data_IF_457885462053
#
_entry.id   IF_457885462053
#
_cell.length_a   1.000
_cell.length_b   1.000
_cell.length_c   1.000
_cell.angle_alpha   90.00
_cell.angle_beta   90.00
_cell.angle_gamma   90.00
#
_symmetry.space_group_name_H-M   'P 1'
#
loop_
_entity.id
_entity.type
_entity.pdbx_description
1 polymer ?
#
# COMPACT_ATOMS: atom_id res chain seq x y z
N UNK A 1 -2.51 3.22 30.44
CA UNK A 1 -2.55 2.79 29.34
C UNK A 1 -3.02 1.06 29.13
N UNK A 2 -3.96 0.71 28.01
CA UNK A 2 -4.07 -0.70 28.32
C UNK A 2 -3.16 -1.29 28.10
N UNK A 3 -2.46 -2.18 28.88
CA UNK A 3 -1.57 -3.17 28.39
C UNK A 3 -1.70 -4.31 27.22
N UNK A 4 -2.78 -4.49 27.03
CA UNK A 4 -3.50 -5.22 25.80
C UNK A 4 -2.98 -4.99 24.40
N UNK A 5 -2.85 -3.76 23.90
CA UNK A 5 -2.32 -3.20 23.09
C UNK A 5 -0.80 -3.22 22.41
N UNK A 6 -0.86 -3.68 21.25
CA UNK A 6 0.62 -3.80 20.72
C UNK A 6 1.45 -2.22 20.59
N UNK A 7 2.39 -2.29 21.32
CA UNK A 7 3.22 -0.24 21.77
C UNK A 7 3.43 0.11 20.24
N UNK A 8 3.80 -0.25 18.98
CA UNK A 8 4.04 0.05 17.85
C UNK A 8 2.39 0.16 17.14
N UNK A 9 2.23 -0.78 17.30
CA UNK A 9 0.21 -0.14 17.00
C UNK A 9 -0.15 1.05 17.09
N UNK A 10 0.04 1.27 18.71
CA UNK A 10 -0.38 2.69 19.25
C UNK A 10 0.35 3.69 19.29
N UNK A 11 1.75 4.01 18.58
CA UNK A 11 2.41 4.81 17.92
C UNK A 11 1.69 4.94 16.44
N UNK A 12 1.52 4.09 15.77
CA UNK A 12 1.64 4.06 14.55
C UNK A 12 -0.27 4.52 14.22
N UNK A 13 -1.03 4.62 15.32
CA UNK A 13 -2.29 5.34 15.46
C UNK A 13 -2.33 7.11 14.94
N UNK A 14 -1.15 7.25 16.12
CA UNK A 14 -0.99 8.63 16.21
C UNK A 14 -0.40 9.36 15.08
N UNK A 15 0.54 8.77 14.76
CA UNK A 15 1.26 9.16 13.47
C UNK A 15 0.19 10.05 12.75
N UNK A 16 -0.63 9.46 11.71
CA UNK A 16 -1.37 10.84 11.69
C UNK A 16 -2.24 11.95 11.78
N UNK A 17 -2.38 11.46 12.99
CA UNK A 17 -2.88 12.90 13.89
C UNK A 17 -1.58 14.20 14.00
N UNK A 18 -0.53 13.70 14.21
CA UNK A 18 0.46 14.38 14.07
C UNK A 18 0.96 14.63 12.74
N UNK A 19 1.10 14.14 11.89
CA UNK A 19 1.23 14.55 10.47
C UNK A 19 0.44 15.66 9.74
N UNK A 20 -1.11 15.13 10.07
CA UNK A 20 -2.59 16.11 9.76
C UNK A 20 -1.72 17.54 10.43
N UNK A 21 -2.02 17.69 11.49
CA UNK A 21 -1.25 19.08 12.55
C UNK A 21 -0.31 19.45 11.89
N UNK A 22 1.01 18.74 11.48
CA UNK A 22 2.37 19.77 11.22
C UNK A 22 1.62 19.82 9.64
N UNK A 23 0.85 19.21 8.54
CA UNK A 23 0.66 19.80 7.37
C UNK A 23 -0.36 20.82 7.94
N UNK A 24 -1.17 21.03 8.62
CA UNK A 24 -2.37 22.59 9.25
C UNK A 24 -1.21 23.49 9.26
N UNK A 25 -0.05 23.22 10.02
CA UNK A 25 0.75 24.44 10.78
C UNK A 25 1.93 24.68 10.10
N UNK A 26 2.46 23.97 8.64
CA UNK A 26 3.54 24.21 8.18
C UNK A 26 3.20 24.33 6.70
N UNK A 27 3.79 25.27 5.84
CA UNK A 27 3.34 25.80 4.77
C UNK A 27 4.24 24.30 4.12
N UNK A 28 3.80 23.99 2.74
CA UNK A 28 4.15 22.92 1.91
C UNK A 28 5.48 23.55 1.04
N UNK A 29 6.15 22.85 0.25
CA UNK A 29 7.01 23.26 -0.31
C UNK A 29 6.53 24.58 -1.72
N UNK A 30 5.60 24.48 -1.93
CA UNK A 30 4.55 25.95 -2.41
C UNK A 30 4.29 26.56 -1.59
N UNK A 31 4.59 26.67 -0.35
CA UNK A 31 3.85 28.16 0.54
C UNK A 31 2.39 27.71 1.21
N UNK A 32 1.80 26.80 1.18
CA UNK A 32 0.72 26.57 1.48
C UNK A 32 0.05 25.75 2.18
N UNK A 33 -0.78 25.95 3.33
CA UNK A 33 -1.17 24.97 3.90
C UNK A 33 -1.91 24.45 4.02
N UNK A 34 -2.51 23.05 4.49
CA UNK A 34 -3.43 22.39 4.45
C UNK A 34 -4.23 23.08 5.41
N UNK A 35 -5.78 22.81 5.49
CA UNK A 35 -7.38 23.38 6.07
C UNK A 35 -6.85 22.61 6.99
N UNK A 36 -7.43 23.04 8.27
CA UNK A 36 -7.87 22.80 9.19
C UNK A 36 -8.46 21.04 9.99
N UNK A 37 -7.71 20.58 10.30
CA UNK A 37 -8.05 19.21 10.88
C UNK A 37 -9.33 18.98 11.33
N UNK A 38 -9.86 18.25 10.89
CA UNK A 38 -10.86 17.29 11.35
C UNK A 38 -11.01 16.38 12.23
N UNK A 39 -12.03 16.37 13.01
CA UNK A 39 -11.66 15.17 14.09
C UNK A 39 -12.43 14.34 13.37
N UNK A 40 -11.95 12.41 13.67
CA UNK A 40 -12.63 11.79 12.99
C UNK A 40 -13.12 10.60 14.40
N UNK A 41 -14.70 10.43 14.22
CA UNK A 41 -15.45 9.50 14.80
C UNK A 41 -14.48 8.23 14.90
N UNK A 42 -15.05 7.40 15.98
CA UNK A 42 -14.85 5.62 16.19
C UNK A 42 -14.48 4.76 14.85
N UNK A 43 -15.86 5.07 13.90
CA UNK A 43 -16.06 4.32 12.87
C UNK A 43 -15.15 4.19 11.55
N UNK A 44 -14.25 5.58 11.80
CA UNK A 44 -13.65 6.17 10.80
C UNK A 44 -12.23 5.33 10.40
N UNK A 45 -11.90 4.44 12.05
CA UNK A 45 -10.74 3.44 11.86
C UNK A 45 -10.86 2.11 12.05
N UNK A 46 -10.47 1.97 10.58
CA UNK A 46 -10.69 0.04 10.49
C UNK A 46 -9.94 -0.61 10.12
N UNK A 47 -8.38 -0.35 10.08
CA UNK A 47 -7.09 -0.69 10.12
C UNK A 47 -6.50 -0.87 11.31
N UNK A 48 -5.43 -2.15 11.44
CA UNK A 48 -4.34 -1.84 12.50
C UNK A 48 -2.81 -2.17 11.99
N UNK A 49 -2.09 -1.11 11.60
CA UNK A 49 -0.44 -1.52 11.18
C UNK A 49 0.33 -1.52 12.16
N UNK A 50 0.68 -2.75 11.83
CA UNK A 50 2.40 -3.89 12.54
C UNK A 50 3.19 -2.82 11.39
N UNK A 51 4.11 -1.57 11.88
CA UNK A 51 5.06 -1.26 11.18
C UNK A 51 6.88 -2.38 10.57
N UNK A 52 6.68 -2.98 12.11
CA UNK A 52 7.77 -4.07 11.87
C UNK A 52 7.72 -5.40 11.40
N UNK A 53 6.92 -5.91 10.89
CA UNK A 53 6.24 -7.01 10.29
C UNK A 53 7.44 -7.53 8.96
N UNK A 54 7.83 -8.73 9.83
CA UNK A 54 8.92 -9.21 8.51
C UNK A 54 8.43 -10.45 7.69
N UNK A 55 8.86 -10.85 7.25
CA UNK A 55 8.40 -12.23 6.11
C UNK A 55 8.12 -13.33 7.37
N UNK A 56 9.69 -13.59 8.34
CA UNK A 56 9.12 -14.33 9.60
C UNK A 56 8.19 -14.97 10.04
N UNK A 57 6.93 -13.49 10.13
CA UNK A 57 5.98 -13.54 10.91
C UNK A 57 5.05 -14.39 9.59
N UNK A 58 5.44 -14.69 8.41
CA UNK A 58 4.24 -15.28 7.73
C UNK A 58 4.68 -16.81 7.50
N UNK A 59 4.23 -17.72 7.90
CA UNK A 59 4.48 -19.04 8.54
C UNK A 59 3.53 -20.25 7.72
N UNK A 60 3.56 -21.13 8.08
CA UNK A 60 2.62 -22.40 7.56
C UNK A 60 2.44 -23.39 8.92
N UNK A 61 0.65 -23.29 8.76
CA UNK A 61 0.80 -24.22 10.15
C UNK A 61 1.02 -25.59 9.86
N UNK A 62 0.78 -26.54 11.22
CA UNK A 62 0.49 -28.09 10.76
C UNK A 62 0.26 -28.63 9.66
N UNK A 63 -1.18 -27.79 9.36
CA UNK A 63 -1.76 -27.98 8.36
C UNK A 63 -1.47 -27.85 7.08
N UNK A 64 -0.40 -27.16 6.55
CA UNK A 64 0.13 -26.84 5.57
C UNK A 64 -0.54 -25.34 4.86
N UNK A 65 -1.57 -24.68 5.78
CA UNK A 65 -2.51 -23.47 5.97
C UNK A 65 -1.33 -22.08 6.33
N UNK A 66 -1.62 -21.09 5.62
CA UNK A 66 -0.65 -19.95 5.38
C UNK A 66 -0.96 -19.03 7.04
N UNK A 67 -0.33 -19.03 7.81
CA UNK A 67 -0.97 -18.45 8.69
C UNK A 67 0.25 -17.06 9.18
N UNK A 68 -0.21 -15.52 9.30
CA UNK A 68 0.72 -14.37 10.08
C UNK A 68 0.37 -14.65 11.68
N UNK A 69 1.61 -14.44 12.15
CA UNK A 69 2.13 -14.22 13.94
C UNK A 69 2.01 -12.44 13.99
N UNK A 70 0.78 -12.39 14.64
CA UNK A 70 0.30 -10.86 14.95
C UNK A 70 1.00 -10.82 16.57
N UNK A 71 1.97 -9.72 16.69
CA UNK A 71 2.31 -9.21 18.40
C UNK A 71 0.74 -8.86 18.73
N UNK A 72 0.35 -9.46 20.09
CA UNK A 72 -0.29 -9.10 21.01
C UNK A 72 -1.74 -9.94 20.53
N UNK A 73 -2.30 -10.40 19.47
CA UNK A 73 -2.94 -11.38 18.81
C UNK A 73 -3.12 -12.70 18.77
N UNK A 74 -1.73 -12.90 18.40
CA UNK A 74 -1.27 -14.57 17.84
C UNK A 74 -1.51 -14.67 16.50
N UNK A 75 -1.16 -16.53 16.28
CA UNK A 75 -1.49 -16.61 14.86
C UNK A 75 -2.59 -16.90 14.35
N UNK A 76 -2.85 -16.22 13.15
CA UNK A 76 -3.59 -15.67 12.72
C UNK A 76 -4.13 -16.35 11.15
N UNK A 77 -4.48 -17.59 10.60
CA UNK A 77 -4.65 -17.97 9.29
C UNK A 77 -5.14 -17.15 8.15
N UNK A 78 -4.58 -16.94 6.81
CA UNK A 78 -4.92 -16.14 6.09
C UNK A 78 -4.97 -16.11 4.57
N UNK A 79 -5.61 -16.21 4.24
CA UNK A 79 -5.89 -16.46 2.19
C UNK A 79 -4.34 -15.80 1.89
N UNK A 80 -3.79 -16.85 1.34
CA UNK A 80 -2.48 -15.76 0.54
C UNK A 80 -2.23 -15.51 -0.91
N UNK A 81 -3.23 -14.87 -1.32
CA UNK A 81 -3.60 -14.85 -2.58
C UNK A 81 -2.28 -14.37 -3.62
N UNK A 82 -1.28 -13.86 -3.08
CA UNK A 82 -0.57 -13.10 -3.77
C UNK A 82 0.68 -13.38 -2.98
N UNK A 83 1.94 -14.25 -3.35
CA UNK A 83 2.90 -14.78 -2.52
C UNK A 83 4.01 -13.51 -2.82
N UNK A 84 4.37 -12.88 -1.97
CA UNK A 84 5.69 -11.95 -1.49
C UNK A 84 6.49 -12.70 -2.87
N UNK A 85 7.26 -11.92 -3.87
CA UNK A 85 8.20 -12.40 -4.89
C UNK A 85 9.73 -12.39 -4.25
N UNK A 86 10.76 -13.49 -4.64
CA UNK A 86 11.77 -13.51 -4.31
C UNK A 86 12.46 -12.47 -3.44
N UNK A 87 13.36 -12.40 -3.13
CA UNK A 87 14.46 -10.72 -2.58
C UNK A 87 13.67 -9.84 -2.10
N UNK A 88 12.16 -9.65 -2.11
CA UNK A 88 11.61 -8.89 -1.27
C UNK A 88 11.32 -8.29 -0.02
N UNK A 89 11.90 -7.59 1.32
CA UNK A 89 11.45 -7.90 2.33
C UNK A 89 10.09 -7.57 2.63
N UNK A 90 9.18 -7.69 3.86
CA UNK A 90 8.50 -7.56 4.23
C UNK A 90 8.92 -5.83 5.31
N UNK A 91 7.70 -4.64 4.96
CA UNK A 91 8.25 -3.72 6.47
C UNK A 91 7.22 -3.87 6.71
N UNK A 92 5.69 -3.65 6.09
CA UNK A 92 4.85 -3.37 7.55
C UNK A 92 3.65 -4.38 6.76
N UNK A 93 2.90 -4.66 7.69
CA UNK A 93 1.69 -5.75 7.70
C UNK A 93 0.65 -4.52 7.86
N UNK A 94 -0.57 -4.51 7.37
CA UNK A 94 -2.22 -3.57 8.05
C UNK A 94 -2.93 -4.29 7.92
N UNK A 95 -3.74 -4.62 8.64
CA UNK A 95 -5.21 -5.53 8.93
C UNK A 95 -5.76 -4.47 8.39
N UNK A 96 -6.69 -5.12 7.66
CA UNK A 96 -8.03 -3.82 7.64
C UNK A 96 -9.12 -4.50 7.55
N UNK A 97 -10.11 -3.47 7.85
CA UNK A 97 -11.61 -4.96 7.93
C UNK A 97 -12.56 -3.47 7.24
N UNK A 98 -13.02 -4.47 6.24
CA UNK A 98 -13.85 -3.97 4.88
C UNK A 98 -15.25 -4.23 5.37
N UNK A 99 -16.12 -4.18 4.55
CA UNK A 99 -17.91 -4.64 4.26
C UNK A 99 -17.67 -5.68 4.74
N UNK A 100 -16.83 -6.69 3.54
CA UNK A 100 -16.53 -7.86 3.39
C UNK A 100 -15.91 -8.77 3.86
N UNK A 101 -15.29 -8.41 4.90
CA UNK A 101 -14.35 -9.15 5.92
C UNK A 101 -12.75 -8.45 6.15
N UNK A 102 -12.19 -9.17 6.69
CA UNK A 102 -10.69 -8.82 7.16
C UNK A 102 -9.64 -9.12 6.42
N UNK A 103 -8.87 -8.09 5.95
CA UNK A 103 -8.01 -8.23 5.05
C UNK A 103 -6.40 -7.63 5.68
N UNK A 104 -5.49 -8.32 5.38
CA UNK A 104 -4.23 -7.44 5.23
C UNK A 104 -3.15 -7.81 3.90
N UNK A 105 -2.76 -6.33 4.28
CA UNK A 105 -1.59 -5.61 3.13
C UNK A 105 -0.45 -5.51 3.39
N UNK A 106 0.37 -5.80 2.66
CA UNK A 106 2.01 -6.09 2.82
C UNK A 106 2.39 -5.08 2.19
N UNK A 107 3.34 -3.85 3.02
CA UNK A 107 4.42 -3.03 2.22
C UNK A 107 5.98 -3.70 2.43
N UNK A 108 6.30 -4.08 0.86
CA UNK A 108 7.29 -4.83 0.63
C UNK A 108 8.29 -3.28 -0.22
N UNK A 109 9.66 -3.91 0.49
CA UNK A 109 10.38 -3.41 -0.30
C UNK A 109 11.94 -4.35 -0.68
N UNK A 110 12.41 -3.53 -2.03
CA UNK A 110 13.44 -4.25 -2.53
C UNK A 110 14.51 -3.22 -2.96
N UNK A 111 15.49 -3.02 -2.04
CA UNK A 111 16.72 -2.52 -2.44
C UNK A 111 17.82 -2.66 -3.15
N UNK A 112 17.46 -3.49 -4.29
CA UNK A 112 18.49 -3.61 -5.17
C UNK A 112 17.77 -2.83 -6.59
N UNK A 113 16.41 -2.32 -6.39
CA UNK A 113 15.56 -1.42 -7.05
C UNK A 113 17.05 -0.38 -6.86
N UNK A 114 17.30 0.42 -8.10
CA UNK A 114 18.32 1.73 -7.69
C UNK A 114 17.43 2.60 -7.52
N UNK A 115 17.25 3.40 -6.95
CA UNK A 115 16.59 4.97 -6.67
C UNK A 115 17.21 5.79 -7.99
N UNK A 116 16.60 5.99 -9.23
CA UNK A 116 16.60 6.37 -10.22
C UNK A 116 17.08 8.15 -9.75
N UNK A 117 17.45 8.34 -9.49
CA UNK A 117 18.11 10.17 -9.42
C UNK A 117 18.71 10.04 -10.88
N UNK A 118 18.50 9.39 -11.98
CA UNK A 118 19.02 9.63 -13.19
C UNK A 118 18.90 10.99 -13.77
N UNK A 119 19.61 11.83 -13.44
CA UNK A 119 19.71 13.55 -14.63
C UNK A 119 19.41 13.48 -15.98
N UNK A 120 18.38 12.50 -16.44
CA UNK A 120 18.02 12.57 -17.57
C UNK A 120 17.84 14.03 -17.81
N UNK A 121 18.34 15.08 -18.74
CA UNK A 121 17.59 16.14 -19.50
C UNK A 121 16.56 15.62 -20.43
N UNK A 122 15.15 15.81 -20.01
CA UNK A 122 14.67 15.99 -20.87
C UNK A 122 15.21 16.26 -22.38
N UNK A 123 15.10 15.94 -23.60
CA UNK A 123 15.27 15.97 -24.92
C UNK A 123 14.37 15.51 -26.17
N UNK A 124 13.96 15.55 -26.84
CA UNK A 124 12.94 15.19 -28.28
C UNK A 124 12.93 13.45 -28.31
N UNK A 125 14.59 13.06 -28.49
CA UNK A 125 15.14 11.88 -28.71
C UNK A 125 14.49 10.87 -27.69
N UNK A 126 14.48 11.60 -25.98
CA UNK A 126 14.85 10.64 -24.91
C UNK A 126 13.49 10.71 -24.07
N UNK A 127 12.30 11.86 -24.51
CA UNK A 127 11.29 11.91 -24.43
C UNK A 127 10.31 11.58 -24.99
N UNK A 128 9.57 10.45 -24.06
CA UNK A 128 7.94 9.63 -24.79
C UNK A 128 6.49 10.33 -24.40
N UNK A 129 6.00 10.57 -25.38
CA UNK A 129 4.79 11.08 -24.69
C UNK A 129 4.10 9.74 -24.65
N UNK A 130 3.02 9.61 -23.78
CA UNK A 130 1.55 8.63 -23.63
C UNK A 130 0.38 9.43 -23.48
N UNK A 131 -0.18 8.85 -24.33
CA UNK A 131 -1.97 9.67 -24.42
C UNK A 131 -2.86 8.56 -24.28
N UNK A 132 -3.46 8.35 -22.99
CA UNK A 132 -4.65 7.02 -22.11
C UNK A 132 -6.01 7.89 -22.81
N UNK A 133 -6.46 6.84 -23.33
CA UNK A 133 -7.85 6.65 -24.14
C UNK A 133 -9.00 5.39 -23.65
N UNK A 134 -10.20 5.80 -24.06
CA UNK A 134 -10.80 4.53 -23.82
C UNK A 134 -10.91 3.82 -25.11
N UNK A 135 -10.69 4.08 -26.48
CA UNK A 135 -10.58 3.11 -27.47
C UNK A 135 -9.39 3.13 -27.66
N UNK A 136 -8.44 3.18 -27.13
CA UNK A 136 -6.99 2.47 -27.05
C UNK A 136 -6.38 2.87 -25.28
N UNK A 137 -5.88 1.86 -24.84
CA UNK A 137 -5.83 2.36 -23.29
C UNK A 137 -4.20 3.41 -23.45
N UNK A 138 -3.35 3.09 -23.99
CA UNK A 138 -2.51 3.88 -24.19
C UNK A 138 -2.03 4.26 -25.42
N UNK A 139 -2.01 5.30 -26.22
CA UNK A 139 -1.06 5.70 -27.36
C UNK A 139 0.22 6.61 -27.34
N UNK A 140 1.36 5.69 -27.82
CA UNK A 140 2.67 6.48 -27.66
C UNK A 140 2.87 7.43 -28.48
N UNK A 141 3.85 7.86 -28.69
CA UNK A 141 4.67 9.16 -29.49
C UNK A 141 5.07 8.44 -30.79
N UNK A 142 5.35 7.03 -30.64
CA UNK A 142 6.25 6.26 -31.55
C UNK A 142 5.03 5.59 -32.31
N UNK A 143 3.91 6.12 -32.16
CA UNK A 143 2.46 5.19 -32.68
C UNK A 143 2.06 3.70 -32.08
N UNK A 144 3.07 3.13 -31.32
CA UNK A 144 2.36 2.00 -30.98
C UNK A 144 0.72 2.49 -29.87
N UNK A 145 -0.01 1.29 -30.06
CA UNK A 145 -1.46 1.59 -29.28
C UNK A 145 -1.83 -0.03 -28.52
N UNK A 146 -1.84 0.16 -27.43
CA UNK A 146 -2.21 -0.78 -26.51
C UNK A 146 -3.54 -0.46 -26.57
N UNK A 147 -4.42 -1.55 -26.35
CA UNK A 147 -5.50 -2.05 -26.33
C UNK A 147 -5.96 -2.00 -25.19
N UNK A 148 -7.14 -1.60 -24.67
CA UNK A 148 -7.73 -1.88 -23.49
C UNK A 148 -8.13 -2.87 -23.27
N UNK A 149 -7.69 -3.90 -22.01
CA UNK A 149 -8.11 -4.84 -21.50
C UNK A 149 -9.36 -5.01 -20.79
N UNK A 150 -10.30 -5.78 -21.87
CA UNK A 150 -11.31 -6.20 -21.60
C UNK A 150 -12.26 -7.16 -20.30
N UNK A 151 -10.92 -6.90 -18.96
CA UNK A 151 -11.30 -8.40 -18.26
C UNK A 151 -12.84 -8.81 -17.67
N UNK A 152 -13.48 -7.31 -17.61
CA UNK A 152 -15.34 -7.94 -17.52
C UNK A 152 -16.01 -8.59 -18.27
N UNK A 153 -15.50 -8.20 -19.86
CA UNK A 153 -16.66 -9.11 -20.52
C UNK A 153 -16.09 -10.39 -20.92
N UNK A 154 -14.74 -10.85 -20.54
CA UNK A 154 -14.24 -11.95 -20.44
C UNK A 154 -15.08 -12.78 -19.02
N UNK A 155 -15.12 -11.92 -18.25
CA UNK A 155 -15.74 -12.97 -16.76
C UNK A 155 -17.50 -12.88 -16.83
N UNK A 156 -18.36 -12.27 -17.55
CA UNK A 156 -19.50 -11.96 -18.07
C UNK A 156 -20.10 -13.57 -18.91
N UNK A 157 -18.94 -14.01 -19.13
CA UNK A 157 -19.05 -15.48 -20.67
C UNK A 157 -18.87 -16.32 -19.96
N UNK A 158 -18.73 -16.46 -18.43
CA UNK A 158 -18.68 -17.66 -17.50
C UNK A 158 -19.82 -17.50 -16.16
#
# INVERSE_FOLDING_TARGET
MDKSIHSQVLQDVVQPVQTTMDNFTKPDKNGKTSGRPKFKGKHYYNSLSYPQLSNSHIVKNANGRFCINLPKIGLVPFVYNRLIPAGFKVKTGTVIREADGWYISFTIEDKTVPLRSVEIQPTEDNSKGMDLGLLHYAVTSDGEFIEVPKFFRFSEHR
#
